data_IF_496067842373
#
_entry.id   IF_496067842373
#
_cell.length_a   1.000
_cell.length_b   1.000
_cell.length_c   1.000
_cell.angle_alpha   90.00
_cell.angle_beta   90.00
_cell.angle_gamma   90.00
#
_symmetry.space_group_name_H-M   'P 1'
#
loop_
_entity.id
_entity.type
_entity.pdbx_description
1 polymer ?
#
# COMPACT_ATOMS: atom_id res chain seq x y z
N UNK A 1 16.03 -71.74 -7.07
CA UNK A 1 16.12 -70.60 -6.74
C UNK A 1 15.04 -69.82 -7.12
N UNK A 2 14.54 -69.01 -6.50
CA UNK A 2 13.34 -68.07 -7.08
C UNK A 2 13.99 -66.80 -6.70
N UNK A 3 13.73 -65.59 -8.25
CA UNK A 3 14.36 -64.45 -8.08
C UNK A 3 13.54 -64.01 -7.93
N UNK A 4 13.26 -63.03 -7.10
CA UNK A 4 12.31 -62.09 -6.38
C UNK A 4 12.49 -60.45 -7.50
N UNK A 5 11.60 -59.72 -8.05
CA UNK A 5 11.64 -58.64 -8.67
C UNK A 5 11.82 -57.27 -7.82
N UNK A 6 12.77 -56.57 -7.68
CA UNK A 6 12.84 -55.19 -7.10
C UNK A 6 11.91 -54.40 -7.41
N UNK A 7 10.94 -53.64 -6.59
CA UNK A 7 9.99 -52.59 -7.23
C UNK A 7 10.54 -51.26 -6.73
N UNK A 8 10.97 -50.42 -7.89
CA UNK A 8 11.36 -49.44 -7.80
C UNK A 8 10.20 -48.46 -7.80
N UNK A 9 9.82 -47.81 -6.61
CA UNK A 9 8.69 -46.54 -6.41
C UNK A 9 9.86 -45.53 -6.85
N UNK A 10 9.24 -44.81 -7.75
CA UNK A 10 9.08 -43.33 -8.43
C UNK A 10 9.13 -42.36 -7.16
N UNK A 11 8.98 -42.01 -6.36
CA UNK A 11 8.64 -40.69 -5.88
C UNK A 11 8.77 -39.56 -6.58
N UNK A 12 7.65 -38.81 -6.71
CA UNK A 12 7.15 -37.90 -8.04
C UNK A 12 7.55 -36.59 -6.90
N UNK A 13 8.20 -35.16 -7.44
CA UNK A 13 8.51 -34.90 -5.99
C UNK A 13 7.83 -33.20 -7.32
N UNK A 14 6.43 -32.85 -6.63
CA UNK A 14 5.50 -31.59 -6.99
C UNK A 14 6.67 -30.75 -6.78
N UNK A 15 7.20 -30.01 -7.54
CA UNK A 15 7.51 -28.94 -7.38
C UNK A 15 6.73 -27.74 -7.28
N UNK A 16 6.16 -27.17 -5.99
CA UNK A 16 5.25 -26.07 -6.14
C UNK A 16 5.94 -24.69 -6.45
N UNK A 17 5.28 -24.21 -7.35
CA UNK A 17 5.90 -23.35 -8.35
C UNK A 17 5.40 -22.07 -7.37
N UNK A 18 6.28 -21.79 -6.71
CA UNK A 18 6.07 -20.26 -5.39
C UNK A 18 5.70 -19.15 -6.82
N UNK A 19 4.30 -18.74 -6.36
CA UNK A 19 3.96 -17.40 -7.07
C UNK A 19 4.69 -16.33 -7.35
N UNK A 20 5.39 -15.86 -8.17
CA UNK A 20 6.37 -14.58 -8.34
C UNK A 20 5.66 -13.31 -7.40
N UNK A 21 6.08 -12.73 -5.92
CA UNK A 21 5.78 -11.58 -5.43
C UNK A 21 4.75 -10.90 -6.61
N UNK A 22 3.59 -10.32 -6.39
CA UNK A 22 3.30 -9.51 -7.22
C UNK A 22 3.84 -8.12 -7.23
N UNK A 23 3.70 -7.25 -8.69
CA UNK A 23 3.98 -5.46 -8.41
C UNK A 23 3.37 -5.15 -7.61
N UNK A 24 3.32 -4.24 -6.31
CA UNK A 24 3.22 -3.08 -5.96
C UNK A 24 2.96 -1.78 -7.01
N UNK A 25 2.16 -1.70 -7.42
CA UNK A 25 1.57 -0.63 -8.18
C UNK A 25 0.60 -0.11 -7.65
N UNK A 26 0.62 1.33 -7.83
CA UNK A 26 -0.44 2.09 -8.01
C UNK A 26 -2.00 1.87 -8.77
N UNK A 27 -2.94 0.81 -8.09
CA UNK A 27 -4.39 0.72 -8.89
C UNK A 27 -4.30 1.35 -9.57
N UNK A 28 -5.21 1.20 -11.20
CA UNK A 28 -5.24 2.14 -11.66
C UNK A 28 -6.94 3.10 -11.59
N UNK A 29 -7.86 2.30 -10.81
CA UNK A 29 -8.72 3.08 -9.93
C UNK A 29 -8.45 4.31 -9.08
N UNK A 30 -7.13 4.65 -8.59
CA UNK A 30 -6.75 5.40 -7.87
C UNK A 30 -6.76 6.57 -9.00
N UNK A 31 -7.59 7.60 -9.06
CA UNK A 31 -7.48 8.48 -9.93
C UNK A 31 -7.34 9.71 -8.98
N UNK A 32 -5.88 10.26 -8.77
CA UNK A 32 -5.86 11.66 -7.77
C UNK A 32 -6.60 13.35 -8.72
N UNK A 33 -7.55 14.16 -7.64
CA UNK A 33 -7.70 14.65 -8.31
C UNK A 33 -9.19 14.36 -9.09
N UNK A 34 -9.84 13.38 -8.43
CA UNK A 34 -11.35 12.82 -9.13
C UNK A 34 -11.97 13.12 -7.85
N UNK A 35 -13.58 13.64 -8.02
CA UNK A 35 -14.53 13.73 -7.27
C UNK A 35 -14.84 12.35 -6.30
N UNK A 36 -15.44 12.51 -5.21
CA UNK A 36 -16.35 11.82 -4.31
C UNK A 36 -17.05 11.06 -5.04
N UNK A 37 -17.75 11.61 -5.88
CA UNK A 37 -18.80 10.61 -6.67
C UNK A 37 -18.05 10.10 -7.80
N UNK A 38 -17.43 10.40 -8.28
CA UNK A 38 -16.90 9.88 -9.64
C UNK A 38 -15.57 8.73 -8.92
N UNK A 39 -14.77 8.72 -7.55
CA UNK A 39 -14.18 7.66 -7.44
C UNK A 39 -15.72 6.41 -6.53
N UNK A 40 -16.45 7.11 -6.13
CA UNK A 40 -17.13 6.30 -6.01
C UNK A 40 -18.16 5.24 -6.75
N UNK A 41 -18.50 5.88 -7.77
CA UNK A 41 -19.21 4.92 -8.98
C UNK A 41 -17.55 3.70 -9.57
N UNK A 42 -16.52 4.37 -9.40
CA UNK A 42 -15.37 3.59 -10.16
C UNK A 42 -15.15 2.21 -9.41
N UNK A 43 -15.88 2.52 -7.33
CA UNK A 43 -15.67 1.34 -6.51
C UNK A 43 -16.80 0.61 -6.35
N UNK A 44 -18.16 1.17 -6.99
CA UNK A 44 -18.87 0.15 -6.90
C UNK A 44 -18.98 -1.20 -7.38
N UNK A 45 -18.31 -1.71 -8.25
CA UNK A 45 -18.02 -3.35 -8.26
C UNK A 45 -16.75 -3.91 -7.70
N UNK A 46 -16.03 -3.12 -7.19
CA UNK A 46 -14.66 -3.17 -6.14
C UNK A 46 -14.70 -3.03 -5.02
N UNK A 47 -15.75 -2.86 -4.27
CA UNK A 47 -15.89 -3.19 -3.16
C UNK A 47 -17.02 -3.89 -2.31
N UNK A 48 -16.99 -5.13 -1.80
CA UNK A 48 -17.83 -5.41 -1.02
C UNK A 48 -19.22 -4.51 -0.44
N UNK A 49 -18.09 -3.69 0.30
CA UNK A 49 -19.23 -2.93 1.02
C UNK A 49 -18.45 -0.99 1.19
N UNK A 50 -18.98 0.04 1.07
CA UNK A 50 -18.81 0.94 1.00
C UNK A 50 -19.24 2.20 1.36
N UNK A 51 -18.41 2.78 2.69
CA UNK A 51 -19.18 3.92 3.33
C UNK A 51 -18.84 5.00 3.22
N UNK A 52 -19.36 5.97 2.67
CA UNK A 52 -18.70 8.25 2.91
C UNK A 52 -18.92 8.29 3.99
N UNK A 53 -17.97 8.96 4.43
CA UNK A 53 -17.76 9.78 5.85
C UNK A 53 -17.20 11.39 5.03
N UNK A 54 -18.26 12.64 6.40
CA UNK A 54 -17.26 13.39 6.47
C UNK A 54 -16.65 13.71 7.50
N UNK A 55 -15.95 14.64 7.58
CA UNK A 55 -15.26 15.37 8.72
C UNK A 55 -15.64 16.22 8.60
N UNK A 56 -16.31 17.02 10.05
CA UNK A 56 -16.54 18.24 10.64
C UNK A 56 -16.28 18.52 11.92
N UNK A 57 -14.91 19.11 12.22
CA UNK A 57 -14.19 20.42 11.25
C UNK A 57 -13.14 19.29 10.52
N UNK A 58 -12.80 19.93 9.00
CA UNK A 58 -12.09 19.39 7.80
C UNK A 58 -10.50 19.10 9.10
N UNK A 59 -9.82 17.74 8.45
CA UNK A 59 -9.01 17.09 9.89
C UNK A 59 -7.43 17.13 8.59
N UNK A 60 -7.90 16.94 7.29
CA UNK A 60 -6.61 17.34 6.41
C UNK A 60 -6.48 18.84 6.27
N UNK A 61 -5.03 18.69 6.49
CA UNK A 61 -4.45 20.42 6.52
C UNK A 61 -4.63 20.98 5.26
N UNK A 62 -4.57 20.57 4.28
CA UNK A 62 -5.09 20.99 2.60
C UNK A 62 -6.57 21.44 2.38
N UNK A 63 -7.37 20.48 3.27
CA UNK A 63 -8.86 20.63 3.13
C UNK A 63 -9.57 22.04 3.65
N UNK A 64 -9.93 23.26 2.70
CA UNK A 64 -9.87 24.25 3.35
C UNK A 64 -11.90 24.70 3.90
N UNK A 65 -12.11 22.94 3.23
CA UNK A 65 -13.88 23.38 3.14
C UNK A 65 -14.55 22.29 3.91
N UNK A 66 -13.90 20.85 3.16
CA UNK A 66 -14.86 19.62 3.33
C UNK A 66 -13.41 18.55 3.08
N UNK A 67 -13.54 17.52 4.24
CA UNK A 67 -12.53 16.23 4.48
C UNK A 67 -13.69 15.42 4.66
N UNK A 68 -13.53 14.29 3.40
CA UNK A 68 -14.37 13.42 3.04
C UNK A 68 -13.06 12.33 3.31
N UNK A 69 -14.06 10.59 3.28
CA UNK A 69 -12.99 9.52 3.15
C UNK A 69 -14.26 8.47 2.57
N UNK A 70 -14.14 8.10 1.60
CA UNK A 70 -14.64 6.45 1.46
C UNK A 70 -13.89 5.36 1.78
N UNK A 71 -14.58 4.59 2.83
CA UNK A 71 -13.81 3.64 3.17
C UNK A 71 -14.80 2.39 2.39
N UNK A 72 -13.93 1.80 1.86
CA UNK A 72 -14.10 0.29 0.79
C UNK A 72 -13.24 -0.59 1.38
N UNK A 73 -14.62 -1.47 1.50
CA UNK A 73 -14.25 -3.15 2.06
C UNK A 73 -13.92 -3.65 1.02
N UNK A 74 -13.48 -5.29 1.47
CA UNK A 74 -12.76 -5.79 0.13
C UNK A 74 -12.05 -5.60 -1.13
N UNK A 75 -11.36 -4.12 -0.85
CA UNK A 75 -10.37 -4.09 -2.07
C UNK A 75 -10.12 -5.14 -2.29
N UNK A 76 -9.16 -5.36 -3.72
CA UNK A 76 -8.50 -6.23 -3.88
C UNK A 76 -7.18 -5.69 -4.10
N UNK A 77 -6.02 -6.23 -3.27
CA UNK A 77 -4.91 -5.74 -3.44
C UNK A 77 -3.84 -6.34 -3.22
N UNK A 78 -2.91 -6.91 -3.57
CA UNK A 78 -1.64 -8.04 -3.95
C UNK A 78 -2.33 -9.23 -3.40
N UNK A 79 -3.58 -9.77 -4.24
CA UNK A 79 -4.28 -11.04 -4.38
C UNK A 79 -5.37 -10.73 -3.24
N UNK A 80 -4.99 -10.01 -2.35
CA UNK A 80 -6.26 -10.46 -1.02
C UNK A 80 -7.02 -9.11 -0.75
N UNK A 81 -8.21 -9.02 -0.01
CA UNK A 81 -9.41 -8.44 0.10
C UNK A 81 -8.91 -7.69 1.15
N UNK A 82 -9.17 -5.90 1.08
CA UNK A 82 -8.25 -5.30 1.62
C UNK A 82 -9.38 -4.59 2.52
N UNK A 83 -9.13 -3.18 3.50
CA UNK A 83 -9.43 -1.88 3.42
C UNK A 83 -8.80 -0.94 2.99
N UNK A 84 -9.57 -0.29 1.93
CA UNK A 84 -9.11 1.10 1.06
C UNK A 84 -9.38 2.29 1.53
N UNK A 85 -8.75 3.04 2.58
CA UNK A 85 -9.71 3.95 2.39
C UNK A 85 -8.96 5.30 1.31
N UNK A 86 -10.43 6.00 0.83
CA UNK A 86 -9.72 7.14 0.23
C UNK A 86 -9.99 8.50 0.33
N UNK A 87 -9.14 9.08 1.11
CA UNK A 87 -9.18 10.50 1.47
C UNK A 87 -9.35 11.86 0.74
N UNK A 88 -10.09 12.41 0.51
CA UNK A 88 -10.63 13.70 -0.50
C UNK A 88 -10.40 14.79 0.91
N UNK A 89 -9.94 16.00 -0.24
CA UNK A 89 -9.93 17.45 0.34
C UNK A 89 -10.56 17.93 -0.59
N UNK A 90 -11.46 19.15 -0.59
CA UNK A 90 -12.40 20.09 -1.01
C UNK A 90 -12.78 18.99 -2.35
N UNK A 91 -13.08 18.09 -2.24
CA UNK A 91 -13.84 17.47 -3.45
C UNK A 91 -13.10 16.70 -4.06
N UNK A 92 -11.41 16.63 -3.72
CA UNK A 92 -11.10 15.99 -4.97
C UNK A 92 -9.85 14.76 -4.31
N UNK A 93 -9.89 13.53 -4.54
CA UNK A 93 -9.02 12.79 -3.94
C UNK A 93 -7.74 12.76 -4.08
N UNK A 94 -7.07 12.87 -2.80
CA UNK A 94 -5.48 13.19 -2.59
C UNK A 94 -5.01 12.14 -1.94
N UNK A 95 -5.49 11.46 -1.08
CA UNK A 95 -4.62 9.93 -0.56
C UNK A 95 -5.39 9.02 -0.63
N UNK A 96 -4.26 7.17 -0.58
CA UNK A 96 -5.17 6.42 -0.32
C UNK A 96 -4.57 5.22 0.10
N UNK A 97 -5.53 4.90 1.81
CA UNK A 97 -4.62 4.05 2.67
C UNK A 97 -5.04 2.74 1.83
N UNK A 98 -3.98 1.68 1.55
CA UNK A 98 -4.56 0.20 1.76
C UNK A 98 -3.85 -0.43 3.11
N UNK A 99 -4.79 -1.40 3.84
CA UNK A 99 -4.48 -1.31 5.04
C UNK A 99 -4.46 -2.71 4.65
N UNK A 100 -2.96 -3.31 5.32
CA UNK A 100 -2.46 -4.97 5.01
C UNK A 100 -2.06 -5.46 6.16
N UNK A 101 -2.20 -6.80 6.47
CA UNK A 101 -1.80 -7.42 7.19
C UNK A 101 -0.09 -6.98 7.59
N UNK A 102 -0.56 -6.98 9.29
CA UNK A 102 1.81 -6.89 9.85
C UNK A 102 2.20 -7.83 8.80
N UNK A 103 2.07 -9.46 8.82
CA UNK A 103 3.00 -10.25 8.76
C UNK A 103 2.89 -9.96 7.19
N UNK A 104 2.22 -9.26 6.49
CA UNK A 104 2.84 -8.99 5.11
C UNK A 104 3.98 -8.07 4.48
N UNK A 105 5.04 -7.17 5.51
CA UNK A 105 5.73 -6.35 5.32
C UNK A 105 6.28 -6.79 4.98
N UNK A 106 7.26 -7.84 4.95
CA UNK A 106 8.58 -8.58 4.70
C UNK A 106 8.12 -8.62 2.72
N UNK A 107 7.31 -9.07 3.02
CA UNK A 107 6.75 -9.33 1.40
C UNK A 107 6.37 -8.66 0.49
N UNK A 108 5.53 -7.56 1.23
CA UNK A 108 5.33 -6.14 0.31
C UNK A 108 6.28 -5.16 0.20
N UNK A 109 7.24 -4.90 0.82
CA UNK A 109 8.28 -3.93 0.90
C UNK A 109 9.68 -4.61 0.00
N UNK A 110 9.54 -6.06 0.05
CA UNK A 110 10.44 -6.98 -1.02
C UNK A 110 10.09 -6.38 -2.38
N UNK A 111 8.15 -6.20 -2.91
CA UNK A 111 7.76 -6.11 -3.74
C UNK A 111 7.88 -4.76 -4.35
N UNK A 112 7.59 -3.44 -3.41
CA UNK A 112 8.09 -2.70 -3.36
C UNK A 112 9.45 -2.26 -4.16
N UNK A 113 10.44 -2.65 -3.07
CA UNK A 113 11.70 -2.52 -3.80
C UNK A 113 11.72 -2.77 -5.10
N UNK A 114 11.55 -3.73 -5.34
CA UNK A 114 12.06 -4.69 -6.88
C UNK A 114 11.10 -3.60 -7.94
N UNK A 115 9.68 -2.89 -7.50
CA UNK A 115 8.74 -2.39 -8.41
C UNK A 115 9.58 -1.52 -8.50
N UNK A 116 10.05 -0.42 -7.82
CA UNK A 116 10.77 1.04 -7.89
C UNK A 116 12.17 1.38 -8.09
N UNK A 117 12.70 -0.24 -8.54
CA UNK A 117 14.12 0.04 -8.22
C UNK A 117 14.70 0.89 -7.31
N UNK A 118 14.53 0.74 -6.25
CA UNK A 118 14.99 1.55 -5.11
C UNK A 118 14.82 0.87 -3.32
N UNK A 119 15.60 0.98 -2.49
CA UNK A 119 15.87 0.74 -0.90
C UNK A 119 14.75 1.45 -0.01
N UNK A 120 14.18 2.88 -1.23
CA UNK A 120 13.27 3.67 -0.06
C UNK A 120 14.00 4.71 0.71
N UNK A 121 13.41 5.36 1.39
CA UNK A 121 13.60 6.60 2.74
C UNK A 121 12.98 5.92 3.62
N UNK A 122 13.66 4.86 4.54
CA UNK A 122 13.19 4.67 5.62
C UNK A 122 13.71 5.47 7.07
N UNK A 123 12.52 5.55 8.02
CA UNK A 123 12.70 5.83 9.23
C UNK A 123 11.45 4.87 9.69
N UNK A 124 11.43 5.36 11.38
CA UNK A 124 10.63 5.02 12.66
C UNK A 124 9.26 4.62 12.11
N UNK A 125 8.50 4.93 11.28
CA UNK A 125 7.13 5.05 11.16
C UNK A 125 7.15 4.34 9.48
N UNK A 126 8.13 4.50 8.05
CA UNK A 126 7.54 3.97 6.79
C UNK A 126 9.04 4.18 6.53
N UNK A 127 8.88 3.37 5.26
CA UNK A 127 9.63 2.94 3.95
C UNK A 127 8.85 3.73 2.76
N UNK A 128 9.66 5.02 2.26
CA UNK A 128 9.00 6.01 1.39
C UNK A 128 9.74 6.08 0.26
N UNK A 129 9.07 6.12 -1.06
CA UNK A 129 9.44 6.05 -2.35
C UNK A 129 8.85 7.11 -3.29
N UNK A 130 9.39 8.36 -2.96
CA UNK A 130 8.80 9.71 -3.31
C UNK A 130 9.04 9.72 -4.42
N UNK A 131 9.98 9.20 -5.14
CA UNK A 131 9.41 9.61 -7.11
C UNK A 131 8.26 9.01 -7.92
N UNK A 132 7.60 8.04 -6.89
CA UNK A 132 6.49 6.82 -6.83
C UNK A 132 5.44 7.40 -6.26
N UNK A 133 5.39 8.39 -5.05
CA UNK A 133 4.53 9.00 -4.41
C UNK A 133 3.73 7.54 -3.36
N UNK A 134 4.61 7.06 -2.59
CA UNK A 134 4.14 5.52 -2.36
C UNK A 134 4.79 5.40 -1.40
N UNK A 135 4.00 4.79 -0.37
CA UNK A 135 5.15 4.36 1.31
C UNK A 135 4.28 3.32 1.74
N UNK A 136 5.21 2.43 2.28
CA UNK A 136 4.81 1.30 3.15
C UNK A 136 4.91 2.47 5.03
N UNK A 137 3.52 1.71 5.60
CA UNK A 137 4.07 2.52 6.75
C UNK A 137 3.69 1.34 7.62
N UNK A 138 4.78 1.23 9.05
CA UNK A 138 4.38 0.14 9.85
C UNK A 138 3.18 -0.23 10.96
N UNK A 139 2.83 1.14 11.53
CA UNK A 139 1.45 0.76 12.62
C UNK A 139 0.89 2.14 11.97
N UNK A 140 -0.63 1.77 11.91
CA UNK A 140 -0.94 0.18 11.24
C UNK A 140 -0.33 -0.08 9.82
N UNK A 141 -0.32 -1.36 9.51
CA UNK A 141 0.36 -1.67 8.60
C UNK A 141 -0.32 -1.20 6.98
N UNK A 142 0.23 -0.59 6.18
CA UNK A 142 -0.56 0.16 4.95
C UNK A 142 0.47 0.41 4.13
N UNK A 143 0.12 0.22 2.79
CA UNK A 143 0.61 0.87 1.99
C UNK A 143 -0.02 2.26 1.33
N UNK A 144 0.44 3.17 1.38
CA UNK A 144 0.30 4.62 0.55
C UNK A 144 0.15 5.29 -0.49
N UNK A 145 -0.47 5.29 -1.09
CA UNK A 145 -0.54 6.22 -2.49
C UNK A 145 -1.00 7.68 -2.38
N UNK A 146 -0.26 8.80 -2.80
CA UNK A 146 -0.66 10.01 -2.81
C UNK A 146 -0.64 11.22 -4.33
N UNK A 147 -1.02 11.78 -3.87
CA UNK A 147 -1.70 13.26 -4.84
C UNK A 147 -0.09 14.11 -5.21
N UNK A 148 0.01 14.84 -6.38
CA UNK A 148 1.56 15.18 -6.43
C UNK A 148 0.88 16.60 -5.69
N UNK A 149 -0.19 16.78 -4.97
CA UNK A 149 -0.77 18.41 -4.60
C UNK A 149 -0.21 18.48 -2.78
N UNK A 150 -0.27 16.89 -2.32
CA UNK A 150 0.05 16.72 -1.38
C UNK A 150 1.55 15.94 -0.67
N UNK A 151 2.67 15.97 -2.14
CA UNK A 151 3.74 15.20 -2.02
C UNK A 151 4.35 16.13 -1.04
N UNK A 152 4.76 17.53 -0.66
CA UNK A 152 5.29 17.82 0.06
C UNK A 152 5.33 17.84 1.35
N UNK A 153 3.97 17.59 2.01
CA UNK A 153 3.98 16.98 3.05
C UNK A 153 4.22 16.06 3.63
N UNK A 154 4.77 14.91 3.10
CA UNK A 154 5.15 13.57 2.86
C UNK A 154 6.72 13.66 2.54
N UNK A 155 6.86 14.39 1.45
CA UNK A 155 8.52 14.31 1.43
C UNK A 155 9.25 14.77 2.63
N UNK A 156 8.49 16.26 2.88
CA UNK A 156 9.58 17.13 4.15
C UNK A 156 9.27 15.44 5.25
N UNK A 157 8.48 15.22 6.05
CA UNK A 157 7.83 14.26 6.83
C UNK A 157 9.23 12.81 6.95
N UNK A 158 9.57 12.40 5.49
CA UNK A 158 10.24 11.48 5.02
C UNK A 158 11.39 11.27 4.98
N UNK A 159 11.81 12.99 4.50
CA UNK A 159 13.32 13.67 4.53
C UNK A 159 13.98 14.09 5.90
N UNK A 160 13.08 14.67 6.97
CA UNK A 160 13.11 14.75 8.17
C UNK A 160 13.66 14.07 8.96
N UNK A 161 13.17 12.69 8.71
CA UNK A 161 13.79 11.63 9.84
C UNK A 161 14.88 10.84 9.27
N UNK A 162 15.23 10.88 8.00
CA UNK A 162 16.60 10.34 7.31
C UNK A 162 18.18 11.58 7.60
N UNK A 163 17.96 12.71 8.02
CA UNK A 163 18.52 12.99 8.90
C UNK A 163 19.19 13.28 10.20
N UNK A 164 17.90 12.79 11.04
CA UNK A 164 18.07 12.78 12.64
C UNK A 164 18.45 11.26 13.48
N UNK A 165 18.59 10.07 12.46
CA UNK A 165 19.21 8.75 12.63
C UNK A 165 21.02 9.61 12.47
N UNK A 166 21.43 10.62 11.56
CA UNK A 166 22.64 10.37 11.24
C UNK A 166 23.36 10.76 11.96
N UNK A 167 22.84 11.55 13.48
CA UNK A 167 23.77 12.53 14.24
C UNK A 167 23.96 11.78 15.65
N UNK A 168 24.52 10.94 15.95
CA UNK A 168 25.58 11.02 17.10
C UNK A 168 27.07 10.07 17.28
N UNK A 169 27.90 10.89 16.93
CA UNK A 169 28.94 9.70 17.33
C UNK A 169 29.23 9.67 18.33
N UNK A 170 29.11 8.40 19.04
CA UNK A 170 29.53 7.69 20.42
C UNK A 170 30.98 8.00 21.09
N UNK A 171 30.77 9.37 21.62
CA UNK A 171 32.47 9.51 22.53
C UNK A 171 32.28 8.46 23.23
#
# INVERSE_FOLDING_TARGET
MPILPVAMMAAWTLASAAAAPGAVTKPEVIAFGASVADIEKQLTSRCTKMDVRTFDPPRMPIAKNLHQQIDCQGFQFMGEPRLAEFVFADDRLQLVWILVDADDQERIIAAMRETYHSQGLENKMAIAFPEHRTAWRFEPAEVLFYSGEVAPMFEARFGEASSNDAAQPKD
#
